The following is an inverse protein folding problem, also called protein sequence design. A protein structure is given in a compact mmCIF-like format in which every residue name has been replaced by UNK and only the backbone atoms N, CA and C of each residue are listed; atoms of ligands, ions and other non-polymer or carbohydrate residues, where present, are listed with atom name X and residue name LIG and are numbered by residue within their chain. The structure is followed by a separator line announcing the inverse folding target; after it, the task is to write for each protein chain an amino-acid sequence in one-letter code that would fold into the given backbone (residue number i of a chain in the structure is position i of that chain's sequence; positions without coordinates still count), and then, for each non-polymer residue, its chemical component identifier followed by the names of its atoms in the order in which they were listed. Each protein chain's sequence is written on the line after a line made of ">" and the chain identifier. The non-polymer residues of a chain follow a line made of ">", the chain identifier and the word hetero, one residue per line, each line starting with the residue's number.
data_IF_481023136545
#
_entry.id   IF_481023136545
#
_cell.length_a   1.000
_cell.length_b   1.000
_cell.length_c   1.000
_cell.angle_alpha   90.00
_cell.angle_beta   90.00
_cell.angle_gamma   90.00
#
_symmetry.space_group_name_H-M   'P 1'
#
loop_
_entity.id
_entity.type
_entity.pdbx_description
1 polymer ?
#
# COMPACT_ATOMS: atom_id res chain seq x y z
N UNK A 1 1.28 -59.77 9.27
CA UNK A 1 0.99 -59.27 8.46
C UNK A 1 -0.04 -58.29 7.53
N UNK A 2 -0.80 -57.83 8.11
CA UNK A 2 -1.77 -57.18 8.03
C UNK A 2 -1.82 -55.99 8.29
N UNK A 3 -0.83 -55.32 9.41
CA UNK A 3 -0.40 -54.13 9.04
C UNK A 3 0.54 -53.80 8.06
N UNK A 4 1.42 -54.47 7.33
CA UNK A 4 2.44 -54.14 6.09
C UNK A 4 1.36 -53.79 5.14
N UNK A 5 0.14 -54.95 4.94
CA UNK A 5 -0.62 -54.18 3.61
C UNK A 5 -1.41 -53.02 3.60
N UNK A 6 -1.91 -52.49 5.46
CA UNK A 6 -2.93 -51.70 5.19
C UNK A 6 -1.39 -50.10 5.18
N UNK A 7 -0.46 -50.31 5.57
CA UNK A 7 0.74 -49.37 5.02
C UNK A 7 1.19 -49.07 3.59
N UNK A 8 1.13 -50.19 2.88
CA UNK A 8 1.47 -50.13 1.60
C UNK A 8 0.49 -49.75 1.12
N UNK A 9 -1.03 -49.87 1.10
CA UNK A 9 -1.96 -49.38 0.63
C UNK A 9 -2.44 -48.02 0.60
N UNK A 10 -2.14 -47.10 1.87
CA UNK A 10 -2.00 -45.99 2.02
C UNK A 10 -0.97 -44.98 1.46
N UNK A 11 0.54 -45.77 1.55
CA UNK A 11 1.60 -45.07 0.88
C UNK A 11 1.41 -45.46 -0.57
N UNK A 12 0.68 -46.72 -1.53
CA UNK A 12 0.64 -46.36 -3.15
C UNK A 12 -0.91 -45.64 -3.41
N UNK A 13 -1.45 -44.68 -2.78
CA UNK A 13 -2.47 -44.39 -2.86
C UNK A 13 -2.11 -42.56 -2.99
N UNK A 14 -0.85 -42.22 -1.81
CA UNK A 14 -0.31 -41.31 -1.73
C UNK A 14 0.47 -40.87 -3.22
N UNK A 15 1.50 -41.77 -3.26
CA UNK A 15 2.44 -42.03 -4.34
C UNK A 15 1.35 -41.87 -5.69
N UNK A 16 0.09 -42.04 -6.15
CA UNK A 16 -1.05 -42.34 -6.93
C UNK A 16 -0.95 -40.94 -7.18
N UNK A 17 -1.59 -40.11 -6.03
CA UNK A 17 -1.87 -39.05 -5.94
C UNK A 17 -1.04 -37.81 -6.45
N UNK A 18 0.21 -38.09 -6.29
CA UNK A 18 1.83 -37.86 -6.17
C UNK A 18 1.56 -37.11 -7.54
N UNK A 19 1.70 -38.65 -8.41
CA UNK A 19 2.04 -38.49 -9.77
C UNK A 19 0.80 -37.85 -10.63
N UNK A 20 0.00 -38.12 -10.26
CA UNK A 20 -1.27 -37.39 -10.91
C UNK A 20 -0.91 -35.53 -10.69
N UNK A 21 -0.78 -35.13 -9.50
CA UNK A 21 -0.56 -34.06 -9.53
C UNK A 21 0.67 -33.52 -10.30
N UNK A 22 1.61 -34.21 -10.57
CA UNK A 22 3.15 -33.94 -11.54
C UNK A 22 2.31 -33.85 -13.26
N UNK A 23 1.79 -35.21 -13.60
CA UNK A 23 1.18 -34.91 -14.64
C UNK A 23 -0.19 -34.09 -15.24
N UNK A 24 -0.57 -33.50 -14.35
CA UNK A 24 -1.54 -32.24 -14.36
C UNK A 24 -0.83 -31.20 -14.43
N UNK A 25 0.49 -30.70 -13.96
CA UNK A 25 0.79 -29.57 -14.43
C UNK A 25 1.95 -29.87 -15.32
N UNK A 26 2.65 -31.23 -15.81
CA UNK A 26 3.12 -30.55 -17.04
C UNK A 26 2.27 -31.01 -18.31
N UNK A 27 0.84 -31.40 -18.32
CA UNK A 27 -0.10 -31.21 -19.17
C UNK A 27 -0.16 -29.74 -19.91
N UNK A 28 -0.35 -29.26 -18.36
CA UNK A 28 -0.42 -27.68 -18.55
C UNK A 28 0.67 -26.62 -19.08
N UNK A 29 1.95 -27.24 -18.78
CA UNK A 29 3.23 -26.59 -19.71
C UNK A 29 2.75 -27.27 -21.12
N UNK A 30 2.98 -28.33 -21.64
CA UNK A 30 2.69 -28.76 -22.88
C UNK A 30 1.25 -28.02 -23.64
N UNK A 31 0.55 -27.75 -22.89
CA UNK A 31 -0.73 -27.13 -23.27
C UNK A 31 -0.43 -25.42 -23.34
N UNK A 32 0.57 -25.30 -22.73
CA UNK A 32 0.91 -23.67 -22.60
C UNK A 32 -0.17 -23.11 -21.72
N UNK A 33 -0.31 -23.25 -21.47
CA UNK A 33 -1.62 -22.94 -20.32
C UNK A 33 -1.20 -21.44 -19.76
N UNK A 34 -2.91 -20.64 -19.65
CA UNK A 34 -1.95 -19.18 -18.77
C UNK A 34 -1.59 -19.42 -17.58
N UNK A 35 -0.85 -18.61 -16.75
CA UNK A 35 -0.73 -18.42 -15.47
C UNK A 35 -1.85 -18.78 -14.40
N UNK A 36 -2.44 -18.02 -15.39
CA UNK A 36 -4.31 -17.76 -14.24
C UNK A 36 -4.69 -19.48 -14.22
N UNK A 37 -4.81 -20.34 -15.21
CA UNK A 37 -4.98 -21.52 -15.49
C UNK A 37 -4.05 -22.40 -14.41
N UNK A 38 -2.85 -22.43 -14.27
CA UNK A 38 -2.28 -23.04 -13.51
C UNK A 38 -2.64 -22.56 -11.64
N UNK A 39 -2.72 -21.20 -11.21
CA UNK A 39 -2.89 -20.90 -9.96
C UNK A 39 -4.74 -21.78 -9.82
N UNK A 40 -5.16 -21.63 -10.53
CA UNK A 40 -6.12 -22.64 -10.32
C UNK A 40 -6.53 -24.17 -10.47
N UNK A 41 -5.51 -24.52 -11.01
CA UNK A 41 -5.52 -26.06 -10.95
C UNK A 41 -4.48 -26.83 -9.11
N UNK A 42 -3.68 -25.24 -8.95
CA UNK A 42 -3.35 -25.24 -7.48
C UNK A 42 -4.13 -25.43 -6.35
N UNK A 43 -5.25 -24.23 -6.51
CA UNK A 43 -6.26 -24.16 -5.46
C UNK A 43 -7.26 -25.41 -5.83
N UNK A 44 -7.58 -26.05 -7.07
CA UNK A 44 -8.37 -27.00 -7.33
C UNK A 44 -7.92 -28.44 -6.77
N UNK A 45 -6.46 -28.78 -6.96
CA UNK A 45 -5.91 -29.51 -6.52
C UNK A 45 -5.84 -29.78 -4.97
N UNK A 46 -5.28 -28.38 -4.28
CA UNK A 46 -5.33 -28.68 -2.95
C UNK A 46 -6.52 -28.62 -2.04
N UNK A 47 -7.74 -28.21 -3.04
CA UNK A 47 -9.20 -28.37 -2.40
C UNK A 47 -8.98 -26.97 -1.30
N UNK A 48 -8.04 -25.91 -1.87
CA UNK A 48 -7.98 -24.70 -1.01
C UNK A 48 -8.01 -23.30 -1.31
N UNK A 49 -7.64 -22.28 -1.13
CA UNK A 49 -7.73 -21.22 -2.26
C UNK A 49 -6.41 -21.22 -2.53
N UNK A 50 -5.52 -20.84 -3.93
CA UNK A 50 -4.35 -20.51 -3.83
C UNK A 50 -4.31 -19.00 -4.11
N UNK A 51 -3.45 -18.70 -4.13
CA UNK A 51 -2.84 -17.09 -4.70
C UNK A 51 -1.41 -16.77 -5.79
N UNK A 52 -1.14 -16.44 -6.67
CA UNK A 52 0.12 -15.82 -6.95
C UNK A 52 0.23 -14.77 -6.66
N UNK A 53 1.81 -14.26 -6.41
CA UNK A 53 1.78 -13.11 -6.48
C UNK A 53 3.29 -12.27 -7.20
N UNK A 54 2.96 -11.54 -7.72
CA UNK A 54 4.27 -11.30 -8.83
C UNK A 54 4.64 -9.20 -8.35
N UNK A 55 5.52 -9.02 -7.60
CA UNK A 55 5.86 -7.93 -7.42
C UNK A 55 6.27 -6.75 -8.85
N UNK A 56 7.04 -7.54 -9.64
CA UNK A 56 7.60 -7.09 -10.76
C UNK A 56 6.53 -6.71 -11.69
N UNK A 57 5.42 -7.10 -12.04
CA UNK A 57 4.10 -6.97 -12.54
C UNK A 57 3.08 -6.08 -12.09
N UNK A 58 3.24 -6.12 -10.83
CA UNK A 58 2.41 -5.65 -9.44
C UNK A 58 0.46 -6.12 -9.76
N UNK A 59 0.76 -7.41 -9.88
CA UNK A 59 0.03 -8.53 -10.14
C UNK A 59 -0.01 -9.40 -8.75
N UNK A 60 -1.43 -9.52 -8.34
CA UNK A 60 -1.84 -10.46 -7.48
C UNK A 60 -2.86 -11.47 -7.72
N UNK A 61 -3.50 -12.79 -8.10
CA UNK A 61 -4.33 -13.45 -8.47
C UNK A 61 -4.73 -14.28 -7.72
N UNK A 62 -5.70 -14.79 -6.84
CA UNK A 62 -6.42 -15.57 -5.83
C UNK A 62 -7.69 -16.11 -6.83
N UNK A 63 -8.05 -17.38 -6.38
CA UNK A 63 -8.38 -18.43 -7.16
C UNK A 63 -8.94 -19.47 -5.79
N UNK A 64 -10.46 -19.44 -5.20
CA UNK A 64 -11.16 -20.50 -5.03
C UNK A 64 -11.31 -22.16 -5.42
N UNK A 65 -11.31 -22.90 -4.86
CA UNK A 65 -11.28 -24.38 -5.41
C UNK A 65 -12.23 -24.33 -6.34
N UNK A 66 -12.96 -24.24 -6.64
CA UNK A 66 -13.67 -24.03 -7.77
C UNK A 66 -13.58 -23.16 -8.97
N UNK A 67 -12.42 -22.29 -8.86
CA UNK A 67 -11.66 -21.62 -9.63
C UNK A 67 -12.39 -19.77 -10.13
N UNK A 68 -13.41 -19.82 -8.63
CA UNK A 68 -13.85 -18.42 -9.00
C UNK A 68 -12.70 -17.31 -8.30
N UNK A 69 -12.61 -16.20 -9.02
CA UNK A 69 -11.65 -15.13 -8.71
C UNK A 69 -12.02 -14.80 -7.52
N UNK A 70 -11.04 -14.36 -6.73
CA UNK A 70 -10.97 -13.68 -5.40
C UNK A 70 -10.14 -11.90 -5.64
N UNK A 71 -11.05 -11.26 -5.15
CA UNK A 71 -10.18 -9.98 -5.51
C UNK A 71 -9.66 -9.49 -3.58
N UNK A 72 -8.71 -8.81 -3.89
CA UNK A 72 -8.14 -8.08 -2.31
C UNK A 72 -7.03 -9.11 -1.82
N UNK A 73 -6.17 -8.71 -0.94
CA UNK A 73 -5.02 -8.96 -0.31
C UNK A 73 -5.24 -10.00 0.72
N UNK A 74 -5.27 -11.17 1.05
CA UNK A 74 -5.10 -11.99 2.30
C UNK A 74 -4.20 -11.58 3.37
N UNK A 75 -4.33 -11.95 4.92
CA UNK A 75 -4.16 -11.12 5.91
C UNK A 75 -3.29 -12.43 6.54
N UNK A 76 -2.83 -13.48 6.00
CA UNK A 76 -2.55 -15.16 6.70
C UNK A 76 -0.91 -14.91 6.28
N UNK A 77 -0.09 -15.83 7.52
CA UNK A 77 0.69 -16.41 7.30
C UNK A 77 0.34 -17.58 6.61
N UNK A 78 0.42 -17.73 5.45
CA UNK A 78 0.43 -19.00 4.53
C UNK A 78 1.89 -19.52 3.63
N UNK A 79 1.67 -20.84 3.58
CA UNK A 79 2.76 -21.43 3.02
C UNK A 79 2.79 -20.97 1.69
N UNK A 80 3.74 -20.36 1.51
CA UNK A 80 4.60 -20.04 0.38
C UNK A 80 6.02 -20.90 -0.64
N UNK A 81 5.82 -20.79 -1.49
CA UNK A 81 6.60 -21.56 -2.68
C UNK A 81 7.44 -20.41 -3.65
N UNK A 82 8.51 -20.10 -3.86
CA UNK A 82 8.75 -18.20 -4.62
C UNK A 82 9.06 -19.48 -6.30
N UNK A 83 8.39 -18.28 -7.20
CA UNK A 83 8.60 -18.58 -7.94
C UNK A 83 9.93 -19.16 -8.90
N UNK A 84 11.03 -20.13 -9.18
CA UNK A 84 11.76 -19.74 -9.88
C UNK A 84 13.19 -19.47 -11.17
N UNK A 85 13.54 -18.33 -10.88
CA UNK A 85 14.22 -17.57 -11.81
C UNK A 85 13.03 -16.41 -11.92
N UNK A 86 12.09 -15.89 -11.07
CA UNK A 86 10.95 -14.66 -11.01
C UNK A 86 11.06 -14.26 -10.15
N UNK A 87 12.14 -12.98 -9.82
CA UNK A 87 12.22 -12.59 -8.33
C UNK A 87 10.81 -11.91 -8.02
N UNK A 88 10.78 -11.88 -6.71
CA UNK A 88 9.43 -10.87 -5.92
C UNK A 88 8.17 -11.68 -6.67
N UNK A 89 8.26 -13.14 -7.42
CA UNK A 89 6.92 -13.96 -7.37
C UNK A 89 7.02 -15.16 -6.88
N UNK A 90 6.02 -15.45 -6.07
CA UNK A 90 5.50 -16.92 -5.00
C UNK A 90 4.17 -16.95 -5.56
N UNK A 91 4.08 -18.65 -4.83
CA UNK A 91 2.26 -19.13 -4.93
C UNK A 91 2.37 -19.39 -3.42
N UNK A 92 0.84 -19.58 -3.01
CA UNK A 92 0.33 -19.96 -1.91
C UNK A 92 -0.77 -20.44 -1.52
N UNK A 93 -1.02 -20.77 -0.64
CA UNK A 93 -2.19 -21.96 -0.27
C UNK A 93 -2.82 -21.00 1.08
N UNK A 94 -3.78 -20.97 0.86
CA UNK A 94 -5.02 -20.41 1.85
C UNK A 94 -5.66 -21.23 2.52
N UNK A 95 -4.84 -22.20 4.09
CA UNK A 95 -4.87 -22.96 4.61
C UNK A 95 -4.83 -22.49 6.17
N UNK A 96 -6.14 -22.52 6.93
CA UNK A 96 -6.53 -22.39 8.41
C UNK A 96 -6.28 -23.77 9.00
N UNK A 97 -5.00 -24.26 8.91
CA UNK A 97 -4.74 -25.83 9.84
C UNK A 97 -3.38 -25.93 9.16
N UNK A 98 -3.14 -27.64 9.75
CA UNK A 98 -1.91 -27.77 9.08
C UNK A 98 -1.68 -27.76 7.66
N UNK A 99 -0.62 -28.09 7.54
CA UNK A 99 -0.10 -28.61 5.82
C UNK A 99 -0.97 -29.68 5.04
N UNK A 100 -1.74 -29.68 4.12
CA UNK A 100 -1.91 -30.91 3.36
C UNK A 100 -1.34 -31.95 2.67
N UNK A 101 -1.03 -33.14 2.36
CA UNK A 101 -0.04 -33.88 2.23
C UNK A 101 1.03 -33.49 1.00
N UNK A 102 0.12 -33.14 0.12
CA UNK A 102 0.39 -33.15 -1.40
C UNK A 102 0.54 -31.20 -1.55
N UNK A 103 0.76 -30.25 -0.48
CA UNK A 103 0.88 -29.42 -0.21
C UNK A 103 1.65 -28.50 -0.91
N UNK A 104 3.34 -29.25 -0.43
CA UNK A 104 4.16 -28.16 -0.65
C UNK A 104 4.65 -28.78 -2.35
N UNK A 105 3.88 -30.36 -2.99
CA UNK A 105 4.12 -30.59 -4.14
C UNK A 105 3.43 -29.81 -5.08
N UNK A 106 2.66 -29.50 -4.48
CA UNK A 106 1.44 -28.71 -5.85
C UNK A 106 1.67 -26.96 -5.39
N UNK A 107 2.58 -26.47 -4.65
CA UNK A 107 3.04 -25.32 -4.96
C UNK A 107 4.53 -25.90 -5.37
N UNK A 108 5.38 -26.93 -5.74
CA UNK A 108 6.69 -26.63 -6.16
C UNK A 108 6.09 -27.11 -7.86
N UNK A 109 5.36 -27.91 -8.17
CA UNK A 109 4.79 -28.29 -9.43
C UNK A 109 4.50 -26.79 -9.93
N UNK A 110 3.24 -26.28 -9.13
CA UNK A 110 2.86 -25.11 -9.85
C UNK A 110 3.79 -23.90 -10.13
N UNK A 111 4.80 -23.64 -9.48
CA UNK A 111 5.66 -22.79 -9.44
C UNK A 111 7.26 -22.84 -10.79
N UNK A 112 7.69 -24.38 -10.67
CA UNK A 112 8.09 -25.20 -12.00
C UNK A 112 7.31 -24.62 -13.38
N UNK A 113 6.23 -25.20 -13.57
CA UNK A 113 4.94 -24.71 -14.10
C UNK A 113 4.89 -23.60 -14.82
N UNK A 114 4.59 -22.51 -13.99
CA UNK A 114 4.82 -20.96 -14.06
C UNK A 114 6.18 -20.68 -14.38
N UNK A 115 7.37 -20.81 -14.01
CA UNK A 115 9.03 -20.68 -14.72
C UNK A 115 8.89 -21.46 -16.20
N UNK A 116 8.55 -22.64 -15.97
CA UNK A 116 8.75 -22.94 -17.79
C UNK A 116 7.49 -22.22 -18.98
N UNK A 117 6.25 -21.55 -18.06
CA UNK A 117 5.58 -20.98 -19.19
C UNK A 117 6.25 -19.67 -19.44
N UNK A 118 6.72 -18.92 -18.68
CA UNK A 118 7.81 -17.58 -18.99
C UNK A 118 8.27 -17.72 -20.49
N UNK A 119 7.70 -17.03 -21.06
CA UNK A 119 8.20 -16.86 -22.57
C UNK A 119 9.46 -16.00 -22.59
N UNK A 120 9.74 -15.16 -21.92
CA UNK A 120 10.42 -13.29 -21.79
C UNK A 120 11.80 -13.29 -21.43
N UNK A 121 12.28 -12.98 -21.30
CA UNK A 121 13.29 -11.98 -20.34
C UNK A 121 12.89 -11.87 -19.02
N UNK A 122 13.01 -12.93 -18.04
CA UNK A 122 12.67 -12.99 -16.70
C UNK A 122 13.38 -11.77 -16.01
N UNK A 123 14.09 -10.86 -16.75
CA UNK A 123 15.24 -9.62 -15.91
C UNK A 123 13.68 -8.79 -15.48
N UNK A 124 13.23 -8.20 -14.72
CA UNK A 124 12.74 -7.24 -14.23
C UNK A 124 13.04 -5.73 -14.49
N UNK A 125 12.33 -4.82 -15.41
CA UNK A 125 12.42 -3.42 -15.34
C UNK A 125 12.80 -2.77 -14.42
N UNK A 126 13.42 -1.68 -14.98
CA UNK A 126 13.68 -1.05 -13.64
C UNK A 126 12.48 -0.87 -12.73
N UNK A 127 11.33 -0.29 -13.16
CA UNK A 127 10.06 -0.37 -12.48
C UNK A 127 9.37 -1.37 -11.93
N UNK A 128 9.86 -2.64 -12.43
CA UNK A 128 9.78 -3.75 -11.93
C UNK A 128 10.45 -3.87 -10.25
N UNK A 129 12.03 -3.71 -10.37
CA UNK A 129 12.86 -3.60 -9.03
C UNK A 129 12.31 -2.86 -8.64
N UNK A 130 12.01 -1.71 -8.67
CA UNK A 130 11.10 -0.56 -7.58
C UNK A 130 10.23 -0.75 -6.93
N UNK A 131 9.42 -2.04 -7.66
CA UNK A 131 8.53 -2.11 -6.98
C UNK A 131 8.75 -3.74 -5.64
N UNK A 132 9.46 -4.67 -6.02
CA UNK A 132 10.44 -5.82 -5.57
C UNK A 132 10.76 -5.08 -4.46
N UNK A 133 11.54 -4.41 -4.49
CA UNK A 133 11.91 -3.20 -3.44
C UNK A 133 11.13 -2.77 -2.30
N UNK A 134 9.88 -2.75 -2.74
CA UNK A 134 9.05 -2.16 -2.14
C UNK A 134 7.95 -3.09 -1.67
N UNK A 135 7.86 -4.11 -1.95
CA UNK A 135 6.92 -5.09 -1.68
C UNK A 135 7.27 -5.49 -0.30
N UNK A 136 6.88 -5.23 0.76
CA UNK A 136 6.66 -5.63 2.12
C UNK A 136 6.73 -7.69 2.33
N UNK A 137 6.38 -8.21 0.89
CA UNK A 137 6.24 -9.87 0.74
C UNK A 137 7.26 -10.26 0.10
N UNK A 138 8.12 -9.52 -0.35
CA UNK A 138 9.04 -9.80 -0.99
C UNK A 138 10.24 -10.54 -0.49
N UNK A 139 10.65 -11.37 -0.95
CA UNK A 139 12.01 -12.56 -0.02
C UNK A 139 13.41 -11.00 0.74
N UNK A 140 13.61 -11.64 1.47
CA UNK A 140 14.73 -10.61 2.05
C UNK A 140 16.27 -10.88 0.59
N UNK A 141 16.04 -12.24 -0.46
CA UNK A 141 17.13 -11.86 -1.35
C UNK A 141 16.86 -11.32 -2.14
N UNK A 142 15.30 -11.41 -3.03
CA UNK A 142 14.76 -10.58 -4.41
C UNK A 142 15.14 -9.19 -3.53
N UNK A 143 14.53 -8.88 -2.80
CA UNK A 143 14.95 -7.33 -2.37
C UNK A 143 16.19 -6.86 -2.38
N UNK A 144 17.20 -7.89 -1.65
CA UNK A 144 18.60 -7.22 -1.62
C UNK A 144 19.10 -6.77 -3.33
N UNK A 145 18.38 -8.31 -4.16
CA UNK A 145 18.95 -8.08 -5.47
C UNK A 145 18.48 -6.94 -5.94
N UNK A 146 17.24 -6.18 -5.75
CA UNK A 146 16.50 -5.61 -6.92
C UNK A 146 17.22 -3.51 -6.28
N UNK A 147 17.52 -3.85 -4.87
CA UNK A 147 18.23 -2.71 -4.17
C UNK A 147 19.51 -2.51 -4.93
N UNK A 148 20.27 -3.41 -5.23
CA UNK A 148 21.76 -3.40 -5.52
C UNK A 148 21.68 -3.40 -7.16
N UNK A 149 20.86 -3.87 -8.09
CA UNK A 149 20.78 -3.26 -9.68
C UNK A 149 19.84 -1.97 -9.90
N UNK A 150 19.40 -1.40 -8.45
CA UNK A 150 18.82 0.10 -8.65
C UNK A 150 20.50 0.41 -8.40
N UNK A 151 21.14 0.97 -7.90
CA UNK A 151 21.95 1.37 -7.81
C UNK A 151 22.24 2.03 -6.30
N UNK A 152 20.99 1.45 -5.36
CA UNK A 152 20.80 2.24 -3.87
C UNK A 152 21.65 1.83 -2.78
N UNK A 153 22.66 2.84 -2.19
CA UNK A 153 24.06 2.27 -1.36
C UNK A 153 23.49 3.19 -0.35
N UNK A 154 22.78 4.09 -0.49
CA UNK A 154 22.86 4.70 1.26
C UNK A 154 20.91 5.49 1.04
N UNK A 155 20.90 6.51 1.87
CA UNK A 155 19.32 6.85 2.18
C UNK A 155 19.11 7.45 1.23
N UNK A 156 17.41 6.98 1.18
CA UNK A 156 16.80 6.89 -0.10
C UNK A 156 15.50 7.40 0.36
N UNK A 157 15.15 8.66 0.26
CA UNK A 157 13.71 9.24 -0.23
C UNK A 157 12.60 8.75 -0.86
N UNK A 158 11.60 7.96 -0.32
CA UNK A 158 10.46 7.54 -1.28
C UNK A 158 9.80 8.47 -0.90
N UNK A 159 8.91 8.75 -2.28
CA UNK A 159 7.81 9.39 -2.58
C UNK A 159 6.67 9.08 -3.09
N UNK A 160 5.25 8.58 -2.74
CA UNK A 160 4.44 8.65 -3.02
C UNK A 160 3.48 9.86 -3.71
N UNK A 161 2.94 9.85 -4.55
CA UNK A 161 2.45 10.87 -5.61
C UNK A 161 0.67 10.08 -6.42
N UNK A 162 -0.41 11.05 -6.11
CA UNK A 162 -1.41 10.73 -7.47
C UNK A 162 -1.21 11.19 -8.62
N UNK A 163 -0.14 12.41 -8.77
CA UNK A 163 0.56 12.42 -10.22
C UNK A 163 1.36 11.69 -10.64
N UNK A 164 1.52 11.86 -11.90
CA UNK A 164 2.52 11.45 -13.17
C UNK A 164 3.80 11.96 -13.08
N UNK A 165 3.36 13.49 -12.51
CA UNK A 165 4.75 14.37 -12.81
C UNK A 165 5.71 14.52 -11.99
N UNK A 166 6.07 13.39 -11.07
CA UNK A 166 7.07 13.63 -10.20
C UNK A 166 8.32 12.71 -11.52
N UNK A 167 8.86 13.93 -11.82
CA UNK A 167 10.32 13.10 -12.96
C UNK A 167 11.54 12.86 -11.96
N UNK A 168 11.27 11.73 -11.95
CA UNK A 168 12.36 10.52 -11.12
C UNK A 168 12.73 9.61 -12.24
N UNK A 169 13.77 9.18 -12.07
CA UNK A 169 14.74 8.00 -12.78
C UNK A 169 14.26 6.16 -12.34
N UNK A 170 14.21 6.04 -11.04
CA UNK A 170 13.79 5.40 -10.52
C UNK A 170 12.33 5.48 -10.00
N UNK A 171 11.40 5.53 -10.62
CA UNK A 171 9.78 5.36 -10.98
C UNK A 171 9.06 4.91 -11.02
N UNK A 172 8.39 4.16 -10.28
CA UNK A 172 7.03 2.97 -11.05
C UNK A 172 5.72 3.47 -10.28
N UNK A 173 4.53 2.67 -10.68
CA UNK A 173 3.22 2.50 -10.88
C UNK A 173 2.72 1.78 -9.99
N UNK A 174 1.81 1.67 -8.62
CA UNK A 174 1.07 0.79 -8.22
C UNK A 174 -0.49 1.39 -7.78
N UNK A 175 -1.27 0.80 -9.00
CA UNK A 175 -2.90 0.94 -8.91
C UNK A 175 -2.42 2.54 -9.09
N UNK A 176 -2.99 3.63 -8.69
CA UNK A 176 -3.11 4.96 -8.99
C UNK A 176 -2.05 5.55 -8.45
N UNK A 177 -1.17 5.12 -7.34
CA UNK A 177 0.00 5.98 -7.10
C UNK A 177 0.92 5.60 -7.88
N UNK A 178 2.24 6.94 -7.61
CA UNK A 178 3.74 6.65 -8.47
C UNK A 178 3.76 6.81 -7.21
N UNK A 179 5.04 5.60 -7.33
CA UNK A 179 6.51 5.63 -6.35
C UNK A 179 7.77 6.11 -6.84
N UNK A 180 7.98 6.93 -6.22
CA UNK A 180 9.68 7.30 -7.15
C UNK A 180 10.59 7.26 -5.93
N UNK A 181 11.75 6.68 -6.01
CA UNK A 181 12.75 6.51 -5.37
C UNK A 181 14.21 7.64 -5.52
N UNK A 182 14.53 8.87 -4.66
CA UNK A 182 15.27 9.26 -4.72
C UNK A 182 15.93 9.17 -4.10
N UNK A 183 17.41 9.06 -4.35
CA UNK A 183 18.63 9.01 -3.49
C UNK A 183 19.83 9.91 -3.56
N UNK A 184 19.87 10.48 -1.75
CA UNK A 184 20.37 11.15 -1.47
C UNK A 184 19.80 12.39 -0.81
N UNK A 185 20.31 13.65 -0.82
CA UNK A 185 19.08 14.77 -0.77
C UNK A 185 18.37 15.08 -1.31
N UNK A 186 17.24 14.37 -1.94
CA UNK A 186 16.01 14.77 -2.88
C UNK A 186 15.66 16.49 -2.92
N UNK A 187 15.31 17.03 -4.42
CA UNK A 187 13.97 18.17 -4.41
C UNK A 187 13.13 17.61 -4.82
N UNK A 188 11.87 17.10 -3.78
CA UNK A 188 10.47 17.12 -4.25
C UNK A 188 10.28 18.33 -4.59
N UNK A 189 9.70 18.04 -6.37
CA UNK A 189 8.85 19.05 -7.34
C UNK A 189 7.79 19.61 -6.68
N UNK A 190 7.95 21.37 -6.72
CA UNK A 190 6.16 21.91 -6.02
C UNK A 190 5.38 21.56 -7.17
N UNK A 191 4.42 21.86 -6.94
CA UNK A 191 2.59 21.82 -7.55
C UNK A 191 2.45 20.31 -7.86
N UNK A 192 2.72 19.40 -6.94
CA UNK A 192 2.06 17.83 -6.86
C UNK A 192 1.92 17.82 -5.13
N UNK A 193 0.35 16.67 -5.29
CA UNK A 193 0.20 15.98 -4.00
C UNK A 193 1.00 15.22 -3.50
N UNK A 194 2.08 15.34 -2.72
CA UNK A 194 2.32 14.14 -2.34
C UNK A 194 3.41 13.75 -0.77
N UNK A 195 2.97 12.49 -0.66
CA UNK A 195 3.52 12.00 0.86
C UNK A 195 4.96 11.56 1.08
N UNK A 196 5.90 11.99 1.71
CA UNK A 196 7.56 11.75 1.22
C UNK A 196 7.74 10.86 2.82
N UNK A 197 8.71 10.01 2.59
CA UNK A 197 9.56 9.34 3.99
C UNK A 197 11.13 8.96 3.35
N UNK A 198 11.85 9.15 4.39
CA UNK A 198 12.99 8.40 4.55
C UNK A 198 13.23 6.75 4.81
N UNK A 199 13.95 6.39 3.56
CA UNK A 199 14.35 4.75 3.64
C UNK A 199 16.01 5.06 4.05
N UNK A 200 16.82 5.29 5.79
CA UNK A 200 17.69 5.21 6.34
C UNK A 200 18.99 4.62 5.13
N UNK A 201 18.09 3.15 5.37
CA UNK A 201 18.55 1.76 4.40
C UNK A 201 17.91 1.87 3.30
N UNK A 202 18.23 1.35 2.06
CA UNK A 202 17.15 1.09 0.87
C UNK A 202 16.72 -0.94 1.47
N UNK A 203 16.70 -1.35 2.22
CA UNK A 203 16.41 -2.54 2.63
C UNK A 203 14.81 -2.46 3.66
N UNK A 204 14.93 -0.80 3.91
CA UNK A 204 13.55 -0.76 4.53
C UNK A 204 12.78 0.13 3.71
N UNK A 205 13.23 -0.12 2.52
CA UNK A 205 11.72 0.49 1.68
C UNK A 205 10.18 -0.09 1.84
N UNK A 206 9.92 -0.71 1.95
CA UNK A 206 8.55 -0.82 2.80
C UNK A 206 7.92 -0.41 3.83
N UNK A 207 8.45 0.20 5.02
CA UNK A 207 8.13 0.46 5.96
C UNK A 207 8.36 2.00 5.22
N UNK A 208 9.26 2.90 4.76
CA UNK A 208 9.25 4.28 3.97
C UNK A 208 8.17 4.12 3.07
N UNK A 209 7.62 2.93 2.44
CA UNK A 209 6.56 3.18 1.35
C UNK A 209 4.74 3.47 2.45
N UNK A 210 4.66 2.76 3.25
CA UNK A 210 3.97 2.26 4.66
C UNK A 210 3.77 4.57 5.60
N UNK A 211 5.08 4.95 5.67
CA UNK A 211 4.89 5.96 6.00
C UNK A 211 4.76 7.08 4.90
N UNK A 212 5.28 7.13 3.73
CA UNK A 212 5.09 8.14 2.72
C UNK A 212 3.77 8.43 2.32
N UNK A 213 3.20 7.03 2.45
CA UNK A 213 1.51 6.23 2.54
C UNK A 213 0.84 7.73 3.64
N UNK A 214 0.78 6.66 4.67
CA UNK A 214 0.47 8.00 6.00
C UNK A 214 0.17 9.41 6.08
N UNK A 215 2.27 9.68 5.24
CA UNK A 215 2.27 11.72 5.04
C UNK A 215 1.14 11.77 3.54
N UNK A 216 1.09 10.81 2.84
CA UNK A 216 0.52 11.70 1.78
C UNK A 216 -0.87 11.44 1.86
N UNK A 217 -1.63 10.62 3.22
CA UNK A 217 -3.25 10.56 3.62
C UNK A 217 -3.09 12.13 4.30
N UNK A 218 -2.27 12.79 4.92
CA UNK A 218 -2.31 14.29 5.65
C UNK A 218 -1.84 15.54 4.38
N UNK A 219 -1.47 14.99 3.36
CA UNK A 219 -1.24 16.10 2.14
C UNK A 219 -2.61 16.46 1.74
N UNK A 220 -2.41 17.68 1.73
CA UNK A 220 -3.58 18.66 1.04
C UNK A 220 -3.28 18.68 -0.10
N UNK A 221 -4.35 19.16 -1.41
CA UNK A 221 -4.94 19.09 -2.70
C UNK A 221 -3.61 20.77 -2.89
N UNK A 222 -3.17 20.38 -4.40
CA UNK A 222 -2.28 21.50 -4.77
C UNK A 222 -3.20 22.70 -4.73
N UNK A 223 -2.27 23.94 -4.57
CA UNK A 223 -2.66 24.88 -4.06
C UNK A 223 -3.89 25.59 -3.03
N UNK A 224 -4.11 24.77 -2.18
CA UNK A 224 -4.67 25.10 -0.66
C UNK A 224 -3.37 25.99 -0.17
N UNK A 225 -3.95 26.34 1.39
CA UNK A 225 -2.77 26.86 2.18
C UNK A 225 -1.93 25.70 3.12
N UNK A 226 -2.68 24.47 3.44
CA UNK A 226 -2.32 23.50 3.48
C UNK A 226 -1.18 22.53 2.73
N UNK A 227 -0.13 22.34 3.64
CA UNK A 227 1.06 21.58 2.70
C UNK A 227 0.63 20.01 1.70
N UNK A 228 0.54 20.44 0.34
CA UNK A 228 0.80 19.48 -0.34
C UNK A 228 1.43 18.75 -0.53
N UNK A 229 2.99 18.82 0.00
CA UNK A 229 3.76 18.02 0.16
C UNK A 229 3.69 17.95 1.59
N UNK A 230 3.92 16.17 2.24
CA UNK A 230 4.52 16.11 3.48
C UNK A 230 5.09 14.99 3.59
N UNK A 231 6.32 14.97 4.58
CA UNK A 231 7.32 14.24 4.89
C UNK A 231 6.92 13.79 6.44
N UNK A 232 7.22 12.50 6.12
CA UNK A 232 6.66 11.41 7.46
C UNK A 232 7.74 11.86 8.66
N UNK A 233 9.02 11.75 8.53
CA UNK A 233 9.78 12.18 8.89
C UNK A 233 9.49 13.56 9.73
N UNK A 234 9.02 14.60 9.54
CA UNK A 234 8.54 15.86 10.11
C UNK A 234 7.11 15.79 10.70
N UNK A 235 6.18 14.47 10.94
CA UNK A 235 5.18 14.86 11.63
C UNK A 235 5.18 14.25 13.25
N UNK A 236 6.69 13.08 13.48
CA UNK A 236 6.75 12.64 14.63
C UNK A 236 5.60 12.02 15.46
N UNK A 237 4.68 12.62 16.90
CA UNK A 237 4.03 11.78 17.50
C UNK A 237 2.61 12.12 16.69
N UNK A 238 2.72 13.07 15.58
CA UNK A 238 1.31 13.42 14.49
C UNK A 238 0.88 11.97 13.49
N UNK A 239 2.07 11.12 13.63
CA UNK A 239 2.28 10.03 12.54
C UNK A 239 1.54 8.96 13.14
N UNK A 240 1.78 8.50 14.40
CA UNK A 240 0.91 7.64 15.14
C UNK A 240 -0.96 8.01 15.02
N UNK A 241 -0.77 8.82 15.29
CA UNK A 241 -2.48 9.45 15.42
C UNK A 241 -2.85 8.59 14.01
N UNK A 242 -2.42 9.28 12.66
CA UNK A 242 -2.83 9.69 11.56
C UNK A 242 -2.58 7.66 10.87
N UNK A 243 -1.81 6.84 11.58
CA UNK A 243 -1.65 5.40 11.22
C UNK A 243 -2.80 4.92 11.78
N UNK A 244 -3.46 5.35 13.03
CA UNK A 244 -4.47 4.46 13.98
C UNK A 244 -6.08 4.86 13.84
N UNK A 245 -5.93 5.42 13.16
CA UNK A 245 -7.43 6.55 13.14
C UNK A 245 -7.93 5.95 11.14
N UNK A 246 -8.98 5.45 11.39
CA UNK A 246 -9.36 5.54 10.22
C UNK A 246 -10.46 6.06 9.40
N UNK A 247 -10.97 6.68 8.32
CA UNK A 247 -10.94 7.93 7.88
C UNK A 247 -12.55 8.34 8.49
N UNK A 248 -13.28 6.75 8.62
CA UNK A 248 -14.46 6.95 9.04
C UNK A 248 -14.55 7.25 10.40
N UNK A 249 -13.48 7.30 11.50
CA UNK A 249 -13.69 7.30 12.45
C UNK A 249 -12.92 8.80 12.73
N UNK A 250 -12.17 9.18 11.97
CA UNK A 250 -11.76 10.88 12.04
C UNK A 250 -13.01 11.49 11.89
N UNK A 251 -13.90 11.22 10.87
CA UNK A 251 -14.99 11.85 10.17
C UNK A 251 -16.30 11.54 11.50
N UNK A 252 -16.59 10.78 12.31
CA UNK A 252 -16.98 10.64 13.82
C UNK A 252 -16.69 11.30 14.81
N UNK A 253 -15.81 11.99 14.51
CA UNK A 253 -15.01 13.03 15.82
C UNK A 253 -15.97 14.33 16.06
N UNK A 254 -16.68 14.38 16.72
CA UNK A 254 -17.69 15.68 16.97
C UNK A 254 -17.15 16.99 16.69
N UNK A 255 -15.66 17.16 17.09
CA UNK A 255 -14.71 18.40 16.37
C UNK A 255 -14.67 18.74 15.15
N UNK A 256 -14.53 17.30 14.31
CA UNK A 256 -14.39 16.91 12.26
C UNK A 256 -15.52 17.30 12.38
N UNK A 257 -16.55 16.75 12.37
CA UNK A 257 -18.03 17.07 12.55
C UNK A 257 -18.90 18.46 12.75
N UNK A 258 -18.28 19.23 13.25
CA UNK A 258 -17.94 20.45 13.54
C UNK A 258 -17.43 21.27 12.24
N UNK A 259 -16.23 21.11 12.42
CA UNK A 259 -15.19 21.47 11.01
C UNK A 259 -16.30 21.56 9.59
N UNK A 260 -16.90 20.56 9.70
CA UNK A 260 -17.34 20.40 8.10
C UNK A 260 -19.06 20.67 8.20
N UNK A 261 -19.47 21.60 9.23
CA UNK A 261 -20.55 22.25 8.59
C UNK A 261 -20.71 23.55 8.88
N UNK A 262 -19.28 24.13 9.09
CA UNK A 262 -18.84 25.35 9.22
C UNK A 262 -18.20 25.84 7.89
N UNK A 263 -17.48 24.37 7.27
CA UNK A 263 -16.86 24.42 5.76
C UNK A 263 -17.52 25.18 5.08
N UNK A 264 -18.98 24.10 5.08
CA UNK A 264 -19.70 24.23 4.26
C UNK A 264 -20.42 25.79 3.58
N UNK A 265 -20.39 26.45 4.63
CA UNK A 265 -20.80 28.10 4.47
C UNK A 265 -19.68 28.78 4.85
N UNK A 266 -18.96 28.52 4.52
CA UNK A 266 -17.31 28.96 5.03
C UNK A 266 -15.86 28.09 4.33
N UNK A 267 -15.75 28.37 3.41
CA UNK A 267 -14.48 28.00 2.43
C UNK A 267 -12.99 28.34 3.36
N UNK A 268 -12.99 29.45 4.17
CA UNK A 268 -12.01 29.68 4.25
C UNK A 268 -11.33 29.52 6.04
N UNK A 269 -12.51 28.31 6.31
CA UNK A 269 -12.20 28.14 7.60
C UNK A 269 -10.85 27.21 7.96
N UNK A 270 -10.60 25.96 7.41
CA UNK A 270 -9.65 25.11 7.43
C UNK A 270 -8.51 25.86 7.00
N UNK A 271 -8.17 27.12 5.79
CA UNK A 271 -6.74 27.79 5.92
C UNK A 271 -7.13 28.76 6.89
N UNK A 272 -8.13 29.34 7.14
CA UNK A 272 -7.94 30.01 8.62
C UNK A 272 -7.03 29.37 9.74
N UNK A 273 -7.62 28.16 9.78
CA UNK A 273 -7.08 27.27 11.05
C UNK A 273 -5.88 27.08 10.57
N UNK A 274 -5.06 26.66 9.44
CA UNK A 274 -4.53 26.30 9.24
C UNK A 274 -2.92 27.51 9.26
N UNK A 275 -3.06 28.92 8.88
CA UNK A 275 -2.32 29.36 9.14
C UNK A 275 -2.09 30.11 9.92
N UNK A 276 -3.09 29.90 11.12
CA UNK A 276 -2.76 30.20 12.44
C UNK A 276 -1.69 29.46 13.25
N UNK A 277 -2.73 27.59 13.21
CA UNK A 277 -1.64 26.99 13.65
C UNK A 277 0.14 26.86 13.51
N UNK A 278 0.19 27.31 11.83
CA UNK A 278 1.70 27.03 11.88
C UNK A 278 2.05 28.30 11.56
N UNK A 279 1.45 29.35 11.75
CA UNK A 279 2.59 30.92 11.47
C UNK A 279 2.52 31.25 13.03
N UNK A 280 3.91 31.62 13.62
CA UNK A 280 4.23 32.37 15.04
C UNK A 280 3.58 32.89 15.45
N UNK A 281 2.78 34.27 14.14
CA UNK A 281 2.20 35.31 14.59
C UNK A 281 1.05 35.50 13.44
N UNK A 282 -0.02 36.29 14.64
CA UNK A 282 -1.24 36.81 13.56
C UNK A 282 -0.89 37.61 12.34
N UNK A 283 0.33 38.31 12.27
CA UNK A 283 0.58 39.42 10.85
C UNK A 283 1.04 38.17 10.39
N UNK A 284 1.70 37.50 10.28
CA UNK A 284 2.40 36.14 9.09
C UNK A 284 1.32 35.57 8.83
N UNK A 285 0.20 34.86 9.62
CA UNK A 285 -1.18 34.23 8.94
C UNK A 285 -1.99 34.84 8.67
N UNK A 286 -2.06 36.18 8.43
CA UNK A 286 -3.03 37.12 7.65
C UNK A 286 -2.21 37.62 6.57
N UNK A 287 -1.01 37.98 6.30
CA UNK A 287 -0.21 37.68 5.51
C UNK A 287 -0.23 36.74 4.62
N UNK A 288 -0.11 35.44 4.80
CA UNK A 288 -0.38 34.22 4.15
C UNK A 288 -1.50 33.62 3.76
N UNK A 289 -2.79 34.06 4.47
CA UNK A 289 -3.71 34.61 4.28
C UNK A 289 -4.46 35.56 3.41
N UNK A 290 -3.54 36.47 2.56
CA UNK A 290 -4.11 37.86 1.61
C UNK A 290 -5.19 38.47 2.26
N UNK A 291 -5.01 38.24 3.51
CA UNK A 291 -6.19 39.21 4.50
C UNK A 291 -5.40 40.59 5.52
N UNK A 292 -6.55 41.29 5.93
CA UNK A 292 -6.34 42.09 6.90
C UNK A 292 -6.31 41.43 8.11
N UNK A 293 -5.72 42.25 8.83
CA UNK A 293 -5.50 41.90 10.42
C UNK A 293 -6.46 41.91 11.00
N UNK A 294 -7.38 43.21 11.21
CA UNK A 294 -8.98 43.02 11.52
C UNK A 294 -9.74 41.80 11.00
N UNK A 295 -9.59 41.40 9.89
CA UNK A 295 -10.42 40.32 9.23
C UNK A 295 -10.15 39.12 9.62
N UNK A 296 -9.18 38.62 10.13
CA UNK A 296 -8.65 37.23 10.87
C UNK A 296 -9.07 37.91 11.87
N UNK A 297 -8.67 38.41 12.46
CA UNK A 297 -9.05 38.77 14.04
C UNK A 297 -10.77 38.50 14.06
N UNK A 298 -11.28 39.12 13.40
CA UNK A 298 -13.29 38.80 13.51
C UNK A 298 -13.06 37.09 12.95
N UNK A 299 -13.08 36.83 11.90
CA UNK A 299 -13.05 35.68 11.79
C UNK A 299 -12.27 34.62 13.10
N UNK A 300 -11.32 34.49 13.99
CA UNK A 300 -10.95 33.89 15.05
C UNK A 300 -11.84 34.36 16.01
N UNK A 301 -12.44 35.29 16.19
CA UNK A 301 -13.75 35.57 16.95
C UNK A 301 -15.00 34.69 16.77
N UNK A 302 -15.40 34.96 15.65
CA UNK A 302 -16.28 33.81 14.76
C UNK A 302 -16.16 32.61 15.28
N UNK A 303 -14.87 31.73 14.82
CA UNK A 303 -14.64 30.54 14.90
C UNK A 303 -14.49 30.40 16.52
N UNK A 304 -14.04 31.07 17.17
CA UNK A 304 -13.87 30.78 18.51
C UNK A 304 -15.99 30.74 18.96
N UNK A 305 -16.65 31.61 18.74
CA UNK A 305 -17.82 31.34 19.13
C UNK A 305 -18.71 30.03 18.67
N UNK A 306 -18.53 29.76 17.32
CA UNK A 306 -19.14 28.96 16.57
C UNK A 306 -18.44 27.45 17.00
N UNK A 307 -17.09 27.13 17.45
CA UNK A 307 -16.55 26.04 18.01
C UNK A 307 -16.76 25.81 19.40
N UNK A 308 -17.03 27.05 20.27
CA UNK A 308 -17.43 27.25 21.78
C UNK A 308 -15.97 26.90 22.46
N UNK A 309 -14.79 26.71 21.58
CA UNK A 309 -13.51 27.66 21.90
C UNK A 309 -12.54 28.47 21.31
N UNK A 310 -11.55 28.70 22.25
CA UNK A 310 -10.69 29.73 21.34
C UNK A 310 -9.34 28.82 20.58
N UNK A 311 -9.50 28.90 19.38
CA UNK A 311 -8.33 27.83 18.63
C UNK A 311 -7.01 28.55 18.58
N UNK A 312 -6.67 29.90 19.50
CA UNK A 312 -5.08 30.10 19.51
C UNK A 312 -4.62 30.36 20.99
N UNK A 313 -5.95 30.16 22.08
CA UNK A 313 -5.52 29.94 23.38
C UNK A 313 -5.22 28.85 24.06
N UNK A 314 -4.12 28.82 24.63
CA UNK A 314 -3.91 27.32 25.43
C UNK A 314 -4.74 26.14 25.43
N UNK A 315 -5.37 25.56 25.69
CA UNK A 315 -5.95 23.93 25.07
C UNK A 315 -6.28 24.26 24.12
N UNK A 316 -7.22 25.10 23.92
CA UNK A 316 -7.86 25.50 22.63
C UNK A 316 -6.60 25.32 21.63
N UNK A 317 -5.73 25.65 21.44
CA UNK A 317 -4.90 25.39 20.13
C UNK A 317 -4.38 24.34 20.09
N UNK A 318 -4.57 23.18 20.81
CA UNK A 318 -4.11 21.87 20.97
C UNK A 318 -5.34 21.17 20.56
N UNK A 319 -6.55 21.46 20.99
CA UNK A 319 -7.87 20.77 20.29
C UNK A 319 -7.90 21.01 18.45
N UNK A 320 -8.09 22.36 18.14
CA UNK A 320 -7.90 22.87 17.16
C UNK A 320 -6.55 22.29 15.77
N UNK A 321 -5.41 21.97 16.48
CA UNK A 321 -4.66 21.19 15.60
C UNK A 321 -5.02 19.43 15.66
N UNK A 322 -5.27 19.46 16.75
CA UNK A 322 -5.73 17.68 16.35
C UNK A 322 -7.13 17.39 15.65
N UNK A 323 -8.28 18.15 15.78
CA UNK A 323 -9.11 18.33 15.09
C UNK A 323 -8.99 18.79 13.29
N UNK A 324 -7.73 19.43 12.76
CA UNK A 324 -7.29 19.69 11.35
C UNK A 324 -6.88 18.45 11.01
N UNK A 325 -5.64 18.05 12.24
CA UNK A 325 -5.36 16.45 11.89
C UNK A 325 -6.23 15.64 10.91
N UNK A 326 -6.56 15.44 12.17
CA UNK A 326 -8.20 14.72 12.26
C UNK A 326 -9.09 14.83 11.05
N UNK A 327 -9.20 15.71 10.32
CA UNK A 327 -10.10 16.60 9.64
C UNK A 327 -9.47 15.80 7.86
N UNK A 328 -7.79 16.15 7.71
CA UNK A 328 -7.36 15.66 6.89
C UNK A 328 -7.26 13.79 7.08
N UNK A 329 -7.09 13.18 7.86
CA UNK A 329 -7.40 11.57 8.59
C UNK A 329 -8.71 11.59 7.37
N UNK A 330 -9.74 12.27 7.61
CA UNK A 330 -10.87 11.54 7.49
C UNK A 330 -10.68 12.44 5.31
N UNK A 331 -10.32 13.43 5.07
CA UNK A 331 -10.62 13.54 3.66
C UNK A 331 -9.45 13.39 2.65
N UNK A 332 -8.02 12.74 3.35
CA UNK A 332 -6.71 12.31 2.70
C UNK A 332 -7.51 10.34 2.10
N UNK A 333 -6.89 10.60 0.89
CA UNK A 333 -6.77 9.01 0.29
C UNK A 333 -6.68 8.03 1.18
N UNK A 334 -8.09 7.49 1.21
CA UNK A 334 -7.98 6.56 2.08
C UNK A 334 -7.35 5.16 1.19
N UNK A 335 -6.69 4.34 2.21
CA UNK A 335 -6.75 2.89 1.75
C UNK A 335 -7.59 2.15 0.79
N UNK A 336 -8.92 2.89 0.32
CA UNK A 336 -9.61 2.01 -0.64
C UNK A 336 -10.03 1.93 -2.00
N UNK A 337 -8.34 2.44 -2.29
CA UNK A 337 -8.18 2.45 -3.98
C UNK A 337 -8.27 0.94 -4.12
N UNK A 338 -8.21 -0.26 -3.64
CA UNK A 338 -8.08 -1.62 -3.83
C UNK A 338 -9.60 -2.11 -3.78
N UNK A 339 -10.74 -1.30 -3.85
CA UNK A 339 -12.31 -2.35 -3.38
C UNK A 339 -13.16 -1.72 -4.35
N UNK A 340 -12.76 -0.64 -5.28
CA UNK A 340 -13.85 0.26 -6.17
C UNK A 340 -13.44 0.06 -7.51
N UNK A 341 -13.26 -0.72 -8.67
CA UNK A 341 -13.41 -0.69 -10.11
C UNK A 341 -14.20 -2.42 -10.18
N UNK A 342 -15.29 -2.58 -9.55
CA UNK A 342 -16.75 -3.36 -10.09
C UNK A 342 -17.50 -2.26 -10.40
N UNK A 343 -17.55 -1.71 -11.75
CA UNK A 343 -18.36 -1.36 -12.67
C UNK A 343 -18.61 -2.20 -13.65
N UNK A 344 -19.81 -2.94 -13.64
CA UNK A 344 -19.84 -3.57 -15.56
C UNK A 344 -20.41 -2.80 -16.20
N UNK A 345 -19.51 -2.63 -17.52
CA UNK A 345 -20.01 -2.57 -18.48
C UNK A 345 -21.12 -3.35 -19.30
N UNK A 346 -22.01 -2.21 -19.65
CA UNK A 346 -22.88 -3.05 -20.84
C UNK A 346 -22.35 -3.00 -22.11
#
# INVERSE_FOLDING_TARGET
>A
MRDLIGKLEVVDDDTASALRVIDHFDRLVDERASTAAVVRAAAALAGSTAGLHDAARAVVKRFTPDGRTLTGKDAGEWRHEPVPGQPGSWLWLERAGDDGPLDALILERAARALQALSTGSSDPSTSGLVRIACDPDATDADRRDAVARLGLTGPVTLVLSTSANLRATLVSSVGDLVVALLPGTPTIPDGIRAGAAVAPDPLRLPTALEQARTALRLAADVGGLAPAVVCYDDLGALAVIAERISADEAAAVGDVRRLEELLAGHPWVVDTLHAVLDQPSLRQSAALLHVHHSTLQERLTWLSGQLGYAPMKGRGRQRAAVAVLLWRVAHGTGQEAATQNGRPRG
#
